data_IF_070624759505
#
_entry.id   IF_070624759505
#
_cell.length_a   1.000
_cell.length_b   1.000
_cell.length_c   1.000
_cell.angle_alpha   90.00
_cell.angle_beta   90.00
_cell.angle_gamma   90.00
#
_symmetry.space_group_name_H-M   'P 1'
#
loop_
_entity.id
_entity.type
_entity.pdbx_description
1 polymer ?
#
# COMPACT_ATOMS: atom_id res chain seq x y z
N UNK A 1 -21.17 12.80 62.88
CA UNK A 1 -21.52 12.60 61.74
C UNK A 1 -20.75 12.92 60.60
N UNK A 2 -20.05 13.79 60.74
CA UNK A 2 -18.60 13.62 59.63
C UNK A 2 -17.79 12.37 59.13
N UNK A 3 -17.33 11.82 60.36
CA UNK A 3 -16.48 10.04 60.10
C UNK A 3 -17.51 9.52 58.75
N UNK A 4 -18.80 9.47 59.27
CA UNK A 4 -19.93 8.60 58.19
C UNK A 4 -19.77 8.99 56.89
N UNK A 5 -19.95 10.44 56.83
CA UNK A 5 -19.91 11.25 55.23
C UNK A 5 -18.93 11.18 54.82
N UNK A 6 -17.25 11.01 55.30
CA UNK A 6 -15.90 10.65 54.92
C UNK A 6 -15.92 9.49 54.26
N UNK A 7 -16.49 8.41 55.66
CA UNK A 7 -16.44 7.19 54.82
C UNK A 7 -17.24 6.66 53.38
N UNK A 8 -18.95 7.50 53.32
CA UNK A 8 -19.43 7.05 52.18
C UNK A 8 -18.72 7.48 51.14
N UNK A 9 -18.13 8.88 51.26
CA UNK A 9 -17.66 9.61 50.01
C UNK A 9 -16.47 8.66 49.54
N UNK A 10 -15.65 8.14 50.58
CA UNK A 10 -14.76 7.36 49.97
C UNK A 10 -15.04 6.05 48.93
N UNK A 11 -15.89 5.72 49.97
CA UNK A 11 -16.89 3.67 49.13
C UNK A 11 -17.16 4.41 47.77
N UNK A 12 -18.19 5.84 47.47
CA UNK A 12 -18.85 6.20 46.41
C UNK A 12 -17.52 6.46 44.94
N UNK A 13 -16.16 6.64 45.96
CA UNK A 13 -15.08 7.20 45.15
C UNK A 13 -14.49 5.79 44.71
N UNK A 14 -14.27 5.00 45.32
CA UNK A 14 -14.03 3.46 45.10
C UNK A 14 -14.65 2.96 44.38
N UNK A 15 -15.98 3.17 44.72
CA UNK A 15 -16.56 2.20 42.90
C UNK A 15 -17.22 2.80 41.83
N UNK A 16 -16.75 4.61 41.81
CA UNK A 16 -16.56 5.18 40.52
C UNK A 16 -15.05 4.61 39.66
N UNK A 17 -13.94 4.05 40.71
CA UNK A 17 -12.84 3.69 40.37
C UNK A 17 -13.15 2.23 39.86
N UNK A 18 -13.65 1.09 40.27
CA UNK A 18 -13.89 0.35 40.07
C UNK A 18 -14.81 -0.35 38.38
N UNK A 19 -15.50 0.63 38.00
CA UNK A 19 -16.03 0.26 36.98
C UNK A 19 -15.84 0.39 35.61
N UNK A 20 -14.37 1.11 35.33
CA UNK A 20 -13.53 1.13 34.88
C UNK A 20 -12.56 -0.51 34.32
N UNK A 21 -13.89 -1.39 35.01
CA UNK A 21 -12.77 -3.30 34.11
C UNK A 21 -13.38 -2.95 32.82
N UNK A 22 -12.26 -2.92 32.20
CA UNK A 22 -12.23 -3.35 31.31
C UNK A 22 -13.62 -4.14 30.06
N UNK A 23 -13.78 -2.65 29.66
CA UNK A 23 -14.50 -3.50 27.73
C UNK A 23 -13.20 -3.76 27.35
N UNK A 24 -13.14 -4.95 26.63
CA UNK A 24 -11.97 -5.17 26.06
C UNK A 24 -11.92 -4.23 24.29
N UNK A 25 -10.34 -3.60 25.29
CA UNK A 25 -10.42 -2.82 23.42
C UNK A 25 -9.58 -3.23 22.38
N UNK A 26 -9.61 -4.62 22.61
CA UNK A 26 -9.44 -5.41 21.54
C UNK A 26 -10.40 -5.21 20.01
N UNK A 27 -9.40 -5.16 18.69
CA UNK A 27 -10.20 -4.90 17.74
C UNK A 27 -10.09 -5.53 17.18
N UNK A 28 -10.74 -6.53 16.12
CA UNK A 28 -10.69 -7.41 15.32
C UNK A 28 -9.95 -6.51 13.89
N UNK A 29 -8.93 -7.09 12.97
CA UNK A 29 -9.04 -6.60 12.04
C UNK A 29 -8.37 -7.67 10.82
N UNK A 30 -9.34 -7.79 9.77
CA UNK A 30 -9.02 -8.31 8.35
C UNK A 30 -8.37 -7.81 7.70
N UNK A 31 -7.43 -8.52 7.47
CA UNK A 31 -6.66 -8.42 6.08
C UNK A 31 -6.62 -9.58 5.00
N UNK A 32 -5.87 -8.89 3.57
CA UNK A 32 -5.28 -9.60 2.73
C UNK A 32 -3.93 -9.58 2.47
N UNK A 33 -3.03 -10.38 2.50
CA UNK A 33 -2.34 -10.44 2.57
C UNK A 33 -1.54 -9.24 1.20
N UNK A 34 -0.84 -8.07 1.27
CA UNK A 34 -0.14 -7.19 0.71
C UNK A 34 1.22 -6.61 0.62
N UNK A 35 2.31 -7.22 -0.23
CA UNK A 35 3.47 -7.04 -0.04
C UNK A 35 3.79 -5.46 0.48
N UNK A 36 4.61 -5.42 1.90
CA UNK A 36 5.08 -4.07 2.18
C UNK A 36 3.85 -3.56 2.81
N UNK A 37 2.53 -3.88 2.74
CA UNK A 37 1.26 -2.65 3.01
C UNK A 37 1.10 -3.93 4.64
N UNK A 38 0.67 -4.83 4.29
CA UNK A 38 0.42 -6.07 5.64
C UNK A 38 0.51 -7.51 5.04
N UNK A 39 1.39 -7.96 5.90
CA UNK A 39 1.73 -9.11 5.99
C UNK A 39 2.49 -9.98 6.81
N UNK A 40 3.02 -11.29 6.66
CA UNK A 40 3.99 -11.77 7.72
C UNK A 40 5.56 -11.51 7.08
N UNK A 41 6.48 -11.30 8.16
CA UNK A 41 7.79 -10.90 7.23
C UNK A 41 8.46 -11.15 8.92
N UNK A 42 9.85 -12.23 8.53
CA UNK A 42 10.17 -12.91 9.50
C UNK A 42 9.60 -13.45 10.73
N UNK A 43 8.80 -13.94 10.47
CA UNK A 43 7.30 -14.64 11.42
C UNK A 43 6.82 -13.94 12.03
N UNK A 44 6.51 -12.55 11.81
CA UNK A 44 5.50 -11.57 12.43
C UNK A 44 4.81 -10.88 11.37
N UNK A 45 3.97 -10.56 11.99
CA UNK A 45 2.89 -9.23 11.04
C UNK A 45 3.33 -8.14 10.91
N UNK A 46 3.63 -7.47 9.79
CA UNK A 46 4.51 -6.42 9.33
C UNK A 46 3.82 -5.13 8.31
N UNK A 47 4.06 -4.03 7.96
CA UNK A 47 3.64 -3.37 6.88
C UNK A 47 3.44 -1.63 6.91
N UNK A 48 3.07 -1.07 6.44
CA UNK A 48 2.80 0.05 6.19
C UNK A 48 1.23 0.45 7.01
N UNK A 49 0.64 -0.92 7.35
CA UNK A 49 -0.92 -0.58 7.40
C UNK A 49 -0.69 -1.27 9.27
N UNK A 50 -0.26 -1.99 9.28
CA UNK A 50 0.21 -2.56 11.06
C UNK A 50 0.89 -1.15 11.90
N UNK A 51 2.16 -0.70 10.88
CA UNK A 51 2.58 0.21 11.63
C UNK A 51 1.74 1.94 12.08
N UNK A 52 0.55 1.79 10.76
CA UNK A 52 -0.46 2.69 10.96
C UNK A 52 -1.61 3.08 11.96
N UNK A 53 -1.90 0.87 12.07
CA UNK A 53 -2.79 0.44 13.10
C UNK A 53 -1.93 0.76 14.80
N UNK A 54 -0.93 0.50 14.47
CA UNK A 54 0.24 0.70 15.98
C UNK A 54 0.22 2.36 16.22
N UNK A 55 0.11 2.95 15.70
CA UNK A 55 0.27 4.62 15.33
C UNK A 55 -1.70 4.82 16.18
N UNK A 56 -2.61 4.33 15.53
CA UNK A 56 -3.87 4.25 15.77
C UNK A 56 -4.19 3.54 17.53
N UNK A 57 -3.05 2.88 17.78
CA UNK A 57 -3.41 2.49 19.19
C UNK A 57 -2.82 3.47 20.38
N UNK A 58 -1.74 4.18 19.90
CA UNK A 58 -0.78 5.21 20.57
C UNK A 58 -2.27 6.11 21.48
N UNK A 59 -3.50 6.19 20.65
CA UNK A 59 -4.35 7.20 20.65
C UNK A 59 -5.88 6.74 21.23
N UNK A 60 -5.91 5.31 21.28
CA UNK A 60 -7.23 4.58 20.90
C UNK A 60 -6.71 3.77 22.28
N UNK A 61 -5.60 3.37 22.79
CA UNK A 61 -5.31 2.05 23.83
C UNK A 61 -6.01 1.07 23.07
N UNK A 62 -6.25 0.49 21.94
CA UNK A 62 -6.63 -0.56 21.38
C UNK A 62 -5.76 -1.81 20.93
N UNK A 63 -6.05 -2.58 21.47
CA UNK A 63 -5.22 -4.34 20.95
C UNK A 63 -5.58 -4.44 19.84
N UNK A 64 -5.30 -5.52 19.31
CA UNK A 64 -5.40 -6.12 17.77
C UNK A 64 -4.95 -7.50 17.37
N UNK A 65 -6.54 -7.80 17.35
CA UNK A 65 -6.26 -9.73 16.93
C UNK A 65 -6.36 -9.36 15.66
N UNK A 66 -5.22 -9.66 14.35
CA UNK A 66 -5.21 -9.96 13.58
C UNK A 66 -6.14 -10.98 12.75
N UNK A 67 -6.63 -10.98 11.56
CA UNK A 67 -7.78 -12.25 10.73
C UNK A 67 -6.72 -12.43 9.37
N UNK A 68 -6.29 -13.43 8.81
CA UNK A 68 -5.85 -13.14 7.49
C UNK A 68 -7.06 -14.13 6.65
N UNK A 69 -7.70 -13.39 5.30
CA UNK A 69 -8.25 -14.33 4.22
C UNK A 69 -8.01 -13.36 2.72
N UNK A 70 -8.75 -13.80 2.13
CA UNK A 70 -9.02 -13.33 0.65
C UNK A 70 -9.70 -11.64 1.33
N UNK A 71 -9.45 -10.95 -0.36
CA UNK A 71 -10.05 -9.55 -0.13
C UNK A 71 -11.77 -9.76 0.04
N UNK A 72 -12.38 -10.71 -0.80
CA UNK A 72 -13.12 -10.91 -0.46
C UNK A 72 -13.84 -11.31 1.04
N UNK A 73 -13.19 -12.27 1.26
CA UNK A 73 -13.65 -13.16 2.89
C UNK A 73 -13.61 -11.66 3.97
N UNK A 74 -12.27 -10.65 3.50
CA UNK A 74 -11.81 -9.68 4.71
C UNK A 74 -13.18 -8.94 4.56
N UNK A 75 -13.45 -8.63 3.34
CA UNK A 75 -15.07 -7.96 3.00
C UNK A 75 -16.84 -8.36 3.59
N UNK A 76 -16.25 -9.45 3.58
CA UNK A 76 -17.35 -10.56 4.02
C UNK A 76 -17.60 -10.63 5.57
N UNK A 77 -16.81 -10.82 6.20
CA UNK A 77 -16.33 -10.59 7.75
C UNK A 77 -16.66 -9.03 8.55
N UNK A 78 -16.17 -8.14 7.84
CA UNK A 78 -16.79 -6.86 7.90
C UNK A 78 -17.85 -6.28 8.49
N UNK A 79 -18.86 -7.14 7.49
CA UNK A 79 -20.16 -6.56 6.85
C UNK A 79 -20.50 -7.53 7.80
N UNK A 80 -20.36 -8.49 8.32
CA UNK A 80 -21.40 -9.63 9.12
C UNK A 80 -20.82 -9.28 10.74
N UNK A 81 -19.76 -8.60 10.99
CA UNK A 81 -19.33 -8.45 12.26
C UNK A 81 -18.55 -9.37 12.69
N UNK A 82 -17.55 -10.17 12.22
CA UNK A 82 -16.91 -11.26 12.40
C UNK A 82 -15.57 -10.24 12.56
N UNK A 83 -15.30 -9.69 11.46
CA UNK A 83 -14.23 -8.68 12.14
C UNK A 83 -14.61 -6.76 11.94
N UNK A 84 -14.30 -6.05 12.50
CA UNK A 84 -14.41 -4.69 12.97
C UNK A 84 -13.62 -3.57 11.96
N UNK A 85 -12.85 -4.01 10.98
CA UNK A 85 -12.13 -3.26 10.92
C UNK A 85 -11.44 -4.43 9.38
N UNK A 86 -11.55 -3.55 7.75
CA UNK A 86 -10.29 -4.16 6.77
C UNK A 86 -10.34 -2.92 6.43
N UNK A 87 -8.59 -2.45 5.64
CA UNK A 87 -8.43 -1.88 4.91
C UNK A 87 -7.29 -2.57 3.21
N UNK A 88 -6.44 -2.32 2.65
CA UNK A 88 -6.91 -0.78 2.04
C UNK A 88 -8.14 -1.06 1.21
N UNK A 89 -9.58 -0.21 0.86
CA UNK A 89 -10.45 0.19 0.68
C UNK A 89 -10.27 1.27 -0.13
N UNK A 90 -10.62 1.16 -1.72
CA UNK A 90 -11.10 2.39 -2.01
C UNK A 90 -13.01 2.85 -2.35
N UNK A 91 -12.73 3.96 -2.01
CA UNK A 91 -14.48 4.38 -2.37
C UNK A 91 -15.23 3.93 -3.55
N UNK A 92 -16.33 3.24 -3.35
CA UNK A 92 -17.47 3.33 -4.00
C UNK A 92 -19.06 3.35 -3.69
N UNK A 93 -19.77 3.50 -4.65
CA UNK A 93 -21.38 4.36 -4.06
C UNK A 93 -21.75 2.51 -3.50
N UNK A 94 -21.47 1.27 -4.29
CA UNK A 94 -21.96 0.35 -3.62
C UNK A 94 -21.12 -0.15 -2.32
N UNK A 95 -20.09 -0.12 -1.97
CA UNK A 95 -19.67 -0.65 -0.98
C UNK A 95 -20.15 0.69 0.20
N UNK A 96 -20.18 1.86 -0.22
CA UNK A 96 -20.68 2.62 1.24
C UNK A 96 -22.58 2.01 1.76
N UNK A 97 -22.97 1.75 0.50
CA UNK A 97 -24.55 0.97 0.82
C UNK A 97 -24.27 0.16 2.31
N UNK A 98 -22.89 -1.05 2.20
CA UNK A 98 -22.59 -1.50 3.22
C UNK A 98 -21.86 -1.36 4.50
N UNK A 99 -20.63 -0.54 3.81
CA UNK A 99 -19.47 -0.29 5.00
C UNK A 99 -19.47 1.60 5.32
N UNK A 100 -19.14 1.64 6.42
CA UNK A 100 -19.21 3.02 6.50
C UNK A 100 -17.00 3.10 6.11
N UNK A 101 -17.03 4.32 5.53
CA UNK A 101 -15.38 5.00 5.16
C UNK A 101 -14.97 5.72 6.30
N UNK A 102 -13.16 6.00 6.41
CA UNK A 102 -12.77 6.58 7.56
C UNK A 102 -13.13 7.92 6.91
N UNK A 103 -12.66 9.08 7.63
CA UNK A 103 -12.41 10.72 7.01
C UNK A 103 -11.53 10.47 6.16
N UNK A 104 -10.56 9.89 6.55
CA UNK A 104 -9.01 10.33 5.87
C UNK A 104 -8.99 8.82 5.37
N UNK A 105 -8.08 9.09 4.00
CA UNK A 105 -7.45 8.01 3.69
C UNK A 105 -6.33 7.77 4.04
N UNK A 106 -6.67 6.06 4.20
CA UNK A 106 -5.18 5.70 4.95
C UNK A 106 -3.84 5.33 4.40
N UNK A 107 -3.85 5.33 2.80
CA UNK A 107 -2.89 5.40 1.57
C UNK A 107 -3.49 6.52 0.60
N UNK A 108 -2.99 6.83 -0.50
CA UNK A 108 -2.97 7.12 -1.61
C UNK A 108 -2.06 6.25 -2.52
N UNK A 109 -3.57 5.25 -3.14
CA UNK A 109 -3.12 4.22 -3.81
C UNK A 109 -2.76 4.99 -5.55
N UNK A 110 -2.84 4.09 -6.37
CA UNK A 110 -2.93 4.21 -7.55
C UNK A 110 -2.91 2.95 -8.66
N UNK A 111 -3.72 2.73 -9.54
CA UNK A 111 -3.65 1.26 -10.84
C UNK A 111 -2.13 1.23 -11.50
N UNK A 112 -1.96 0.30 -11.33
CA UNK A 112 -0.42 0.12 -12.22
C UNK A 112 -0.69 -1.17 -12.81
N UNK A 113 0.03 -1.27 -14.17
CA UNK A 113 0.77 -2.54 -14.65
C UNK A 113 1.64 -2.82 -14.46
N UNK A 114 2.40 -3.90 -13.82
CA UNK A 114 3.46 -4.49 -13.91
C UNK A 114 4.18 -6.26 -14.81
N UNK A 115 5.39 -6.03 -15.73
CA UNK A 115 5.55 -7.22 -15.62
C UNK A 115 7.08 -7.74 -15.18
N UNK A 116 7.20 -9.12 -15.76
CA UNK A 116 8.46 -9.37 -15.39
C UNK A 116 9.46 -8.30 -15.40
N UNK A 117 10.54 -8.60 -14.96
CA UNK A 117 11.91 -7.31 -14.98
C UNK A 117 12.14 -7.91 -16.22
N UNK A 118 12.60 -9.24 -16.71
CA UNK A 118 12.85 -9.75 -17.86
C UNK A 118 12.22 -10.18 -19.03
N UNK A 119 11.01 -9.58 -18.71
CA UNK A 119 10.06 -9.42 -20.28
C UNK A 119 10.60 -8.51 -21.02
N UNK A 120 11.03 -8.64 -22.57
CA UNK A 120 11.40 -7.83 -23.68
C UNK A 120 10.29 -7.03 -24.16
N UNK A 121 9.09 -7.55 -24.31
CA UNK A 121 8.02 -7.55 -25.21
C UNK A 121 7.37 -6.35 -24.62
N UNK A 122 6.80 -6.12 -23.68
CA UNK A 122 5.92 -5.46 -22.87
C UNK A 122 6.72 -4.42 -22.55
N UNK A 123 6.57 -3.10 -23.36
CA UNK A 123 7.02 -1.54 -22.66
C UNK A 123 6.68 -0.37 -21.62
N UNK A 124 7.49 0.12 -20.98
CA UNK A 124 6.85 0.84 -20.19
C UNK A 124 6.02 2.29 -21.52
N UNK A 125 5.02 2.62 -20.87
CA UNK A 125 3.67 3.19 -21.63
C UNK A 125 3.34 2.75 -23.27
N UNK A 126 3.94 1.66 -23.59
CA UNK A 126 3.89 1.45 -24.80
C UNK A 126 2.39 0.35 -24.53
N UNK A 127 1.34 0.91 -24.78
CA UNK A 127 -0.06 0.09 -24.37
C UNK A 127 -0.24 -0.83 -25.13
N UNK A 128 -0.11 -0.71 -26.82
CA UNK A 128 -0.25 -1.77 -27.85
C UNK A 128 0.76 -3.04 -27.22
N UNK A 129 1.52 -2.87 -26.18
CA UNK A 129 2.47 -4.09 -26.26
C UNK A 129 1.24 -5.34 -25.66
N UNK A 130 0.60 -4.66 -25.04
CA UNK A 130 -0.20 -5.06 -24.14
C UNK A 130 -1.60 -5.79 -25.09
N UNK A 131 -1.47 -5.97 -25.90
CA UNK A 131 -2.49 -6.52 -26.87
C UNK A 131 -2.30 -8.06 -26.97
N UNK A 132 -3.72 -8.72 -26.72
CA UNK A 132 -4.07 -10.02 -26.26
C UNK A 132 -3.10 -10.98 -25.19
N UNK A 133 -2.34 -9.97 -24.22
CA UNK A 133 -1.48 -10.72 -23.50
C UNK A 133 -2.13 -11.32 -21.94
N UNK A 134 -1.70 -12.12 -21.62
CA UNK A 134 -2.58 -12.53 -19.99
C UNK A 134 -2.26 -11.87 -18.97
N UNK A 135 -3.10 -11.60 -18.51
CA UNK A 135 -3.38 -10.16 -17.39
C UNK A 135 -3.88 -10.60 -16.01
N UNK A 136 -3.03 -11.10 -15.04
CA UNK A 136 -3.20 -11.68 -13.69
C UNK A 136 -3.87 -10.28 -13.40
N UNK A 137 -5.13 -10.58 -12.00
CA UNK A 137 -5.60 -9.65 -11.37
C UNK A 137 -6.45 -10.32 -10.08
N UNK A 138 -6.80 -9.45 -8.89
CA UNK A 138 -6.98 -10.19 -7.61
C UNK A 138 -8.69 -9.97 -7.70
N UNK A 139 -9.44 -11.08 -7.82
CA UNK A 139 -10.72 -11.14 -7.70
C UNK A 139 -11.77 -10.06 -6.74
N UNK A 140 -12.21 -9.41 -7.51
CA UNK A 140 -13.38 -8.35 -5.84
C UNK A 140 -12.58 -7.31 -5.96
N UNK A 141 -11.23 -6.62 -6.54
CA UNK A 141 -11.06 -5.85 -6.31
C UNK A 141 -11.12 -4.39 -6.92
N UNK A 142 -12.11 -2.88 -6.50
CA UNK A 142 -11.93 -2.46 -7.46
C UNK A 142 -11.15 -1.58 -8.77
N UNK A 143 -9.79 -1.61 -8.71
CA UNK A 143 -8.80 -1.77 -9.15
C UNK A 143 -9.00 -2.20 -10.72
N UNK A 144 -9.87 -3.54 -10.58
CA UNK A 144 -10.34 -4.25 -12.19
C UNK A 144 -11.56 -3.01 -13.02
N UNK A 145 -12.10 -2.52 -11.80
CA UNK A 145 -12.69 -1.32 -12.84
C UNK A 145 -12.19 -0.24 -13.39
N UNK A 146 -11.26 0.55 -12.90
CA UNK A 146 -9.87 0.99 -13.58
C UNK A 146 -9.31 0.72 -14.76
N UNK A 147 -8.66 -0.51 -14.46
CA UNK A 147 -8.05 -1.13 -15.45
C UNK A 147 -8.95 -1.44 -17.01
N UNK A 148 -10.39 -1.86 -16.86
CA UNK A 148 -11.48 -1.69 -17.47
C UNK A 148 -11.64 -0.99 -19.10
N UNK A 149 -11.71 0.54 -17.52
CA UNK A 149 -11.67 2.07 -18.12
C UNK A 149 -10.47 2.09 -19.51
N UNK A 150 -9.39 1.85 -18.68
CA UNK A 150 -7.87 2.07 -18.81
C UNK A 150 -7.79 1.52 -20.00
N UNK A 151 -8.01 -0.04 -20.36
CA UNK A 151 -7.52 -0.49 -21.70
C UNK A 151 -8.82 -0.49 -22.53
N UNK A 152 -10.15 -0.20 -21.71
CA UNK A 152 -11.30 0.18 -23.04
C UNK A 152 -10.71 2.04 -23.70
N UNK A 153 -10.10 2.85 -23.03
CA UNK A 153 -9.71 3.93 -23.32
C UNK A 153 -8.55 4.12 -24.39
N UNK A 154 -7.92 3.35 -24.53
CA UNK A 154 -6.51 2.33 -24.99
C UNK A 154 -6.91 1.80 -26.53
N UNK A 155 -8.42 1.22 -26.54
CA UNK A 155 -8.30 0.21 -27.34
C UNK A 155 -7.89 -1.05 -27.47
N UNK A 156 -7.22 -1.69 -26.36
CA UNK A 156 -6.75 -2.54 -26.20
C UNK A 156 -7.43 -4.09 -25.92
N UNK A 157 -7.17 -4.74 -26.26
CA UNK A 157 -8.34 -6.36 -25.63
C UNK A 157 -6.90 -7.25 -24.61
N UNK A 158 -7.26 -7.92 -23.32
CA UNK A 158 -6.14 -8.75 -22.76
C UNK A 158 -7.03 -10.02 -22.45
N UNK A 159 -6.60 -10.84 -21.85
CA UNK A 159 -7.00 -11.76 -21.77
C UNK A 159 -6.80 -11.81 -19.86
N UNK A 160 -7.98 -12.08 -19.44
CA UNK A 160 -7.74 -11.95 -18.14
C UNK A 160 -7.85 -12.90 -17.10
N UNK A 161 -7.20 -12.95 -15.80
CA UNK A 161 -7.11 -14.40 -15.13
C UNK A 161 -7.36 -13.82 -13.53
N UNK A 162 -8.26 -14.71 -12.95
CA UNK A 162 -8.63 -13.52 -11.93
C UNK A 162 -7.94 -14.62 -10.07
N UNK A 163 -7.50 -14.51 -9.48
CA UNK A 163 -6.47 -15.10 -8.48
C UNK A 163 -6.86 -14.56 -7.02
N UNK A 164 -6.75 -15.14 -6.04
CA UNK A 164 -7.30 -14.68 -4.57
C UNK A 164 -6.89 -14.20 -3.74
N UNK A 165 -5.53 -14.20 -4.34
CA UNK A 165 -4.23 -13.45 -3.86
C UNK A 165 -3.12 -12.82 -4.27
N UNK A 166 -2.39 -11.79 -3.62
CA UNK A 166 -1.51 -11.22 -4.58
C UNK A 166 -0.01 -11.84 -4.40
N UNK A 167 -0.17 -12.78 -3.73
CA UNK A 167 0.94 -13.93 -3.69
C UNK A 167 0.60 -15.00 -5.04
N UNK A 168 -0.36 -15.52 -4.94
CA UNK A 168 -1.04 -16.22 -6.05
C UNK A 168 -0.83 -15.79 -7.66
N UNK A 169 -1.18 -14.07 -7.82
CA UNK A 169 -1.11 -13.66 -8.68
C UNK A 169 0.45 -13.44 -9.06
N UNK A 170 1.75 -12.99 -8.04
CA UNK A 170 2.89 -13.48 -8.40
C UNK A 170 3.38 -14.72 -8.84
N UNK A 171 2.97 -15.57 -7.87
CA UNK A 171 3.31 -17.32 -8.48
C UNK A 171 3.64 -17.39 -10.14
N UNK A 172 2.24 -16.73 -10.16
CA UNK A 172 1.50 -17.09 -11.69
C UNK A 172 2.56 -15.92 -12.98
N UNK A 173 2.59 -15.07 -12.65
CA UNK A 173 3.72 -14.05 -13.18
C UNK A 173 4.79 -14.95 -13.51
N UNK A 174 5.48 -15.46 -12.22
CA UNK A 174 6.63 -15.88 -11.87
C UNK A 174 7.15 -16.80 -12.70
N UNK A 175 5.55 -17.88 -13.07
CA UNK A 175 5.70 -19.17 -13.42
C UNK A 175 5.33 -19.24 -14.93
N UNK A 176 5.62 -17.87 -15.87
CA UNK A 176 5.33 -17.60 -17.08
C UNK A 176 3.55 -17.74 -17.25
N UNK A 177 2.85 -17.91 -15.93
CA UNK A 177 1.70 -18.51 -16.90
C UNK A 177 0.68 -16.99 -17.25
N UNK A 178 1.04 -15.87 -16.58
CA UNK A 178 0.67 -14.66 -16.77
C UNK A 178 1.51 -13.19 -17.69
N UNK A 179 1.41 -12.89 -18.39
CA UNK A 179 2.68 -12.02 -18.90
C UNK A 179 2.57 -10.64 -18.75
N UNK A 180 1.26 -10.29 -17.65
CA UNK A 180 1.44 -8.81 -16.67
C UNK A 180 0.43 -9.22 -15.57
N UNK A 181 0.75 -8.29 -14.41
CA UNK A 181 -0.32 -7.87 -13.23
C UNK A 181 -1.20 -6.61 -13.33
N UNK A 182 -2.06 -6.66 -12.59
CA UNK A 182 -3.02 -5.59 -12.24
C UNK A 182 -2.81 -5.02 -11.30
N UNK A 183 -2.29 -4.01 -10.32
CA UNK A 183 -1.97 -4.07 -9.16
C UNK A 183 -2.19 -2.79 -8.54
N UNK A 184 -1.83 -2.14 -6.96
CA UNK A 184 -1.75 -0.71 -6.73
C UNK A 184 -0.11 -0.52 -6.67
N UNK A 185 -0.29 0.41 -5.80
CA UNK A 185 1.66 1.14 -5.66
C UNK A 185 2.31 0.33 -4.54
N UNK A 186 1.24 -1.08 -3.80
CA UNK A 186 1.80 -1.49 -3.08
C UNK A 186 3.02 -3.00 -3.38
N UNK A 187 2.75 -2.75 -4.97
CA UNK A 187 3.77 -4.17 -5.14
C UNK A 187 5.09 -3.32 -5.65
N UNK A 188 6.06 -3.32 -4.96
CA UNK A 188 7.61 -2.90 -5.19
C UNK A 188 8.16 -3.76 -5.31
N UNK A 189 8.54 -4.85 -5.87
CA UNK A 189 9.37 -5.70 -6.20
C UNK A 189 10.74 -5.34 -7.49
N UNK A 190 12.27 -5.45 -6.67
CA UNK A 190 12.80 -5.20 -7.84
C UNK A 190 13.14 -6.17 -9.32
N UNK A 191 12.10 -7.39 -9.08
CA UNK A 191 12.27 -8.47 -10.37
C UNK A 191 11.07 -8.12 -11.16
N UNK A 192 10.21 -6.68 -10.41
CA UNK A 192 8.81 -6.45 -11.56
C UNK A 192 9.78 -4.54 -12.32
N UNK A 193 9.16 -4.79 -13.40
CA UNK A 193 9.24 -3.52 -14.16
C UNK A 193 7.57 -2.80 -14.06
N UNK A 194 7.55 -1.42 -13.85
CA UNK A 194 6.57 -0.76 -14.31
C UNK A 194 6.00 -0.55 -15.65
N UNK A 195 5.05 -0.93 -16.48
CA UNK A 195 4.21 -1.06 -17.78
C UNK A 195 3.40 0.48 -17.93
N UNK A 196 2.45 0.36 -17.11
CA UNK A 196 1.40 1.29 -16.94
C UNK A 196 0.76 1.78 -15.34
N UNK A 197 1.10 3.05 -15.04
CA UNK A 197 0.41 3.88 -14.23
C UNK A 197 -0.31 4.86 -14.72
N UNK A 198 -1.67 4.49 -13.91
CA UNK A 198 -2.82 5.34 -14.28
C UNK A 198 -4.36 5.37 -12.86
N UNK A 199 -4.84 6.36 -12.86
CA UNK A 199 -6.02 6.38 -11.72
C UNK A 199 -5.09 6.56 -10.51
N UNK A 200 -4.92 7.60 -9.47
CA UNK A 200 -4.74 7.83 -8.41
C UNK A 200 -6.10 7.75 -7.33
N UNK A 201 -5.74 6.67 -6.39
CA UNK A 201 -7.49 6.38 -6.04
C UNK A 201 -6.81 6.15 -4.13
N UNK A 202 -7.64 7.54 -3.46
CA UNK A 202 -7.29 7.16 -1.52
C UNK A 202 -7.84 5.76 -1.77
N UNK A 203 -7.35 5.33 -0.82
CA UNK A 203 -8.21 4.12 -0.14
C UNK A 203 -8.39 4.26 1.40
N UNK A 204 -9.17 3.52 1.90
CA UNK A 204 -9.59 3.78 3.09
C UNK A 204 -9.81 2.67 4.06
N UNK A 205 -9.83 3.06 5.54
CA UNK A 205 -10.11 2.17 6.67
C UNK A 205 -11.48 2.20 6.61
N UNK A 206 -12.32 0.32 6.20
CA UNK A 206 -13.56 0.34 6.57
C UNK A 206 -13.86 -0.75 7.73
N UNK A 207 -15.33 -0.22 7.83
CA UNK A 207 -15.77 -1.14 8.76
C UNK A 207 -17.26 -1.52 8.59
N UNK A 208 -18.41 -2.50 9.26
CA UNK A 208 -19.34 -2.40 9.19
C UNK A 208 -20.56 -0.91 9.30
N UNK A 209 -21.34 -1.55 8.36
CA UNK A 209 -22.42 0.14 8.50
C UNK A 209 -23.01 0.27 9.67
N UNK A 210 -22.82 -0.40 10.81
CA UNK A 210 -23.23 0.02 12.28
C UNK A 210 -22.73 0.32 13.35
N UNK A 211 -21.00 0.03 12.75
CA UNK A 211 -19.78 0.51 13.92
C UNK A 211 -19.65 1.85 13.93
N UNK A 212 -20.27 2.94 13.92
CA UNK A 212 -20.13 4.44 13.54
C UNK A 212 -19.31 5.21 14.81
N UNK A 213 -19.87 4.41 16.11
CA UNK A 213 -18.65 4.59 17.32
C UNK A 213 -17.59 4.49 17.48
N UNK A 214 -17.26 3.03 16.55
CA UNK A 214 -15.90 2.44 16.24
C UNK A 214 -15.15 3.21 15.44
N UNK A 215 -15.81 3.60 14.44
CA UNK A 215 -15.03 4.97 13.27
C UNK A 215 -15.11 5.84 13.52
N UNK A 216 -16.01 6.57 14.34
CA UNK A 216 -15.61 7.64 15.14
C UNK A 216 -14.46 7.93 16.11
N UNK A 217 -13.92 6.94 16.72
CA UNK A 217 -12.87 6.99 17.54
C UNK A 217 -12.07 6.65 16.45
N UNK A 218 -11.88 6.22 15.43
CA UNK A 218 -11.01 5.77 14.42
C UNK A 218 -10.18 7.05 13.87
N UNK A 219 -11.69 7.59 13.13
CA UNK A 219 -11.34 9.31 12.78
C UNK A 219 -10.77 9.94 14.07
N UNK A 220 -10.97 10.29 14.94
CA UNK A 220 -10.59 11.04 15.91
C UNK A 220 -8.66 10.76 15.90
N UNK A 221 -8.64 9.75 16.45
CA UNK A 221 -7.13 9.12 16.04
C UNK A 221 -6.38 9.38 15.36
N UNK A 222 -6.79 9.02 14.00
CA UNK A 222 -6.26 9.44 12.53
C UNK A 222 -5.97 11.29 12.86
N UNK A 223 -6.90 11.65 13.00
CA UNK A 223 -7.06 13.53 13.11
C UNK A 223 -5.93 13.71 13.94
N UNK A 224 -6.11 13.13 15.24
CA UNK A 224 -4.82 13.67 16.24
C UNK A 224 -3.53 13.03 15.50
N UNK A 225 -3.20 11.50 15.28
CA UNK A 225 -1.77 11.51 14.76
C UNK A 225 -1.30 12.81 13.37
N UNK A 226 -2.36 13.04 12.30
CA UNK A 226 -2.32 14.53 11.19
C UNK A 226 -2.01 15.32 12.10
N UNK A 227 -2.82 16.03 13.46
CA UNK A 227 -2.16 17.20 13.98
C UNK A 227 -0.89 16.98 14.84
N UNK A 228 -0.34 16.02 15.25
CA UNK A 228 0.81 15.98 16.29
C UNK A 228 2.04 16.12 14.79
N UNK A 229 1.60 15.20 13.57
CA UNK A 229 2.84 15.04 12.44
C UNK A 229 1.59 15.02 11.29
N UNK A 230 1.89 16.26 9.96
CA UNK A 230 1.34 16.06 9.26
C UNK A 230 1.80 15.44 8.15
N UNK A 231 3.54 15.16 8.57
CA UNK A 231 3.86 14.22 7.38
C UNK A 231 3.97 12.63 7.81
N UNK A 232 3.31 12.31 8.62
CA UNK A 232 3.14 11.38 9.34
C UNK A 232 3.08 10.16 7.84
N UNK A 233 1.86 10.02 7.21
CA UNK A 233 1.72 8.96 6.40
C UNK A 233 2.55 9.35 5.14
N UNK A 234 3.29 10.24 5.27
CA UNK A 234 4.15 10.39 3.65
C UNK A 234 5.68 9.65 4.50
N UNK A 235 5.77 10.14 5.67
CA UNK A 235 7.36 9.37 6.11
C UNK A 235 7.48 7.32 6.42
N UNK A 236 5.52 7.23 6.80
CA UNK A 236 5.57 6.21 7.10
C UNK A 236 5.74 5.56 5.20
N UNK A 237 5.10 6.11 4.15
CA UNK A 237 5.06 5.31 3.18
C UNK A 237 6.64 5.21 2.82
N UNK A 238 7.63 6.45 2.61
CA UNK A 238 8.87 6.18 2.85
C UNK A 238 9.56 5.61 3.38
N UNK A 239 9.02 4.74 4.89
CA UNK A 239 9.81 3.94 5.21
C UNK A 239 9.85 2.58 4.70
N UNK A 240 8.31 2.11 3.99
CA UNK A 240 8.04 0.96 3.69
C UNK A 240 7.99 0.69 1.87
N UNK A 241 7.87 1.56 1.51
CA UNK A 241 7.75 1.95 -0.25
C UNK A 241 9.26 2.56 -1.03
N UNK A 242 10.30 3.43 0.03
CA UNK A 242 11.21 3.91 -0.40
C UNK A 242 10.72 5.83 -1.31
N UNK A 243 11.78 6.10 -1.77
CA UNK A 243 11.13 7.08 -2.27
C UNK A 243 10.34 6.86 -3.83
N UNK A 244 9.32 7.47 -4.35
CA UNK A 244 8.58 7.65 -5.52
C UNK A 244 9.99 7.60 -6.80
N UNK A 245 11.02 7.79 -7.09
CA UNK A 245 11.60 7.74 -7.73
C UNK A 245 12.60 6.42 -7.88
N UNK A 246 12.51 5.47 -6.80
CA UNK A 246 13.08 4.38 -7.01
C UNK A 246 12.30 3.28 -7.77
N UNK A 247 11.36 3.70 -8.65
CA UNK A 247 10.69 2.51 -9.45
C UNK A 247 11.68 2.10 -10.37
N UNK A 248 12.07 0.88 -10.68
CA UNK A 248 12.51 0.79 -12.03
C UNK A 248 11.49 1.25 -13.16
N UNK A 249 11.32 2.07 -13.74
CA UNK A 249 10.82 2.75 -15.03
C UNK A 249 11.35 1.78 -15.72
N UNK A 250 10.84 1.08 -16.72
CA UNK A 250 10.92 0.35 -18.14
C UNK A 250 11.29 1.96 -19.47
N UNK A 251 12.30 1.43 -20.35
CA UNK A 251 12.55 2.19 -21.00
C UNK A 251 10.99 2.08 -21.93
N UNK A 252 10.76 3.35 -22.64
CA UNK A 252 9.56 3.28 -23.88
C UNK A 252 10.33 2.66 -24.95
N UNK A 253 9.44 2.49 -26.23
CA UNK A 253 9.78 2.04 -27.54
C UNK A 253 11.35 3.03 -27.79
N UNK A 254 10.26 4.69 -27.67
CA UNK A 254 11.39 5.24 -28.52
C UNK A 254 12.48 5.92 -27.77
N UNK A 255 13.00 5.74 -26.25
CA UNK A 255 13.91 5.78 -25.56
C UNK A 255 14.98 4.23 -25.98
N UNK A 256 14.31 2.79 -25.98
CA UNK A 256 14.93 1.83 -26.26
C UNK A 256 15.95 1.89 -27.83
N UNK A 257 14.69 2.70 -28.40
CA UNK A 257 15.70 2.91 -29.82
C UNK A 257 16.85 3.67 -30.33
N UNK A 258 16.30 4.85 -28.86
CA UNK A 258 17.23 5.92 -28.95
C UNK A 258 18.73 5.22 -28.88
N UNK A 259 18.66 4.72 -27.07
CA UNK A 259 19.42 4.24 -26.97
C UNK A 259 20.72 3.04 -27.71
N UNK A 260 19.70 2.48 -28.65
CA UNK A 260 20.42 1.58 -29.30
C UNK A 260 21.16 2.27 -30.52
N UNK A 261 20.69 3.19 -30.87
CA UNK A 261 21.19 3.91 -32.15
C UNK A 261 22.34 4.99 -31.43
N UNK A 262 22.04 5.52 -30.39
CA UNK A 262 22.65 7.10 -30.22
C UNK A 262 24.37 6.53 -30.09
N UNK A 263 25.38 7.48 -30.25
CA UNK A 263 26.55 7.82 -30.72
C UNK A 263 26.94 7.45 -29.43
N UNK A 264 27.87 6.92 -28.88
CA UNK A 264 28.63 7.51 -27.35
C UNK A 264 28.30 8.77 -26.71
N UNK A 265 28.18 9.32 -25.50
CA UNK A 265 27.79 10.08 -25.01
C UNK A 265 29.58 10.54 -24.65
N UNK A 266 30.07 11.69 -24.87
CA UNK A 266 30.94 12.45 -24.30
C UNK A 266 31.01 13.07 -23.65
N UNK A 267 31.27 12.73 -22.25
CA UNK A 267 31.04 13.40 -20.99
C UNK A 267 32.47 13.97 -20.80
N UNK A 268 32.44 15.40 -20.17
CA UNK A 268 33.58 16.44 -19.70
C UNK A 268 33.59 16.08 -17.95
N UNK A 269 34.65 15.51 -17.55
CA UNK A 269 35.03 15.52 -16.27
C UNK A 269 36.06 16.54 -15.80
N UNK A 270 36.44 16.54 -14.78
CA UNK A 270 37.61 17.54 -13.88
C UNK A 270 38.44 16.06 -12.98
N UNK A 271 39.45 16.20 -13.82
CA UNK A 271 40.11 15.47 -13.42
C UNK A 271 40.70 15.81 -12.29
N UNK A 272 40.63 17.07 -11.27
CA UNK A 272 41.39 17.94 -9.91
C UNK A 272 40.13 18.42 -9.16
N UNK A 273 38.99 18.19 -9.09
CA UNK A 273 37.62 18.43 -8.33
C UNK A 273 37.66 17.61 -7.13
N UNK A 274 38.23 16.86 -6.41
CA UNK A 274 38.13 16.08 -5.52
C UNK A 274 37.73 16.96 -3.95
N UNK A 275 36.22 16.37 -3.13
CA UNK A 275 36.20 14.76 -3.53
C UNK A 275 34.86 15.10 -4.53
N UNK A 276 34.83 15.66 -5.38
CA UNK A 276 33.18 15.46 -6.44
C UNK A 276 33.51 14.63 -7.38
N UNK A 277 34.79 15.01 -8.01
CA UNK A 277 35.32 14.66 -9.38
C UNK A 277 37.01 14.13 -9.03
N UNK A 278 37.56 13.27 -9.38
CA UNK A 278 38.48 13.50 -9.72
C UNK A 278 39.67 12.04 -10.57
N UNK A 279 40.15 12.06 -11.41
CA UNK A 279 41.32 11.23 -12.02
C UNK A 279 41.75 10.15 -11.06
N UNK A 280 41.79 9.25 -10.96
CA UNK A 280 42.96 7.96 -10.22
C UNK A 280 44.11 8.12 -10.99
N UNK A 281 45.05 8.58 -10.45
CA UNK A 281 46.48 8.77 -11.64
C UNK A 281 46.77 7.30 -11.57
N UNK A 282 46.62 6.72 -10.80
CA UNK A 282 46.59 4.79 -10.85
C UNK A 282 46.07 4.19 -12.05
N UNK A 283 45.13 4.56 -12.14
CA UNK A 283 44.15 3.57 -12.87
C UNK A 283 43.90 3.76 -14.08
N UNK A 284 43.70 5.36 -14.68
CA UNK A 284 43.03 6.30 -15.34
C UNK A 284 41.46 6.24 -15.09
N UNK A 285 40.87 6.21 -14.32
CA UNK A 285 39.38 6.03 -14.03
C UNK A 285 39.02 7.48 -12.78
N UNK A 286 37.97 7.72 -13.76
CA UNK A 286 37.42 8.61 -12.78
C UNK A 286 36.57 8.36 -11.61
N UNK A 287 36.60 8.79 -10.77
CA UNK A 287 36.16 8.51 -8.82
C UNK A 287 35.34 9.92 -8.48
N UNK A 288 34.49 9.66 -7.36
CA UNK A 288 33.92 10.83 -7.02
C UNK A 288 32.25 10.60 -6.79
N UNK A 289 31.87 11.59 -6.53
CA UNK A 289 30.06 11.42 -5.61
C UNK A 289 29.42 11.41 -6.88
N UNK A 290 29.85 12.37 -8.61
CA UNK A 290 29.31 12.65 -9.65
C UNK A 290 29.24 11.14 -10.68
N UNK A 291 30.21 10.39 -10.14
CA UNK A 291 30.66 8.88 -10.73
C UNK A 291 29.73 7.44 -10.03
N UNK A 292 29.50 7.62 -8.93
CA UNK A 292 28.34 6.70 -8.48
C UNK A 292 26.87 6.86 -8.52
#
# INVERSE_FOLDING_TARGET
>A
MLKRILTAVLMLFVLLVVNSAGASNTVRIAYSDIDNFVGIKDGRLAGYGVALFDAIAEHTGWTYEYKSGSWEQCLEWVKNGEADFTFPAQYSEQRAADFLFSRQNCILDFAAIYTSGTNSDILYQDYQSLQGKRLGMIKGNYLNLCFDKFVGSKGISVQKFYYSSGAEVNEALAAGKIDAIMSGNCVLDEDKKLVAKFDYLPAYIITGKNNTALMEQLDQAMRAITLENPYFTAALYENFYGRADKFAKGFTRAELAYIQTAAPLRVVGDADNYPMEWLDGKNGVYKGTYQD
#
